data_IF_522619476748
#
_entry.id   IF_522619476748
#
_cell.length_a   1.000
_cell.length_b   1.000
_cell.length_c   1.000
_cell.angle_alpha   90.00
_cell.angle_beta   90.00
_cell.angle_gamma   90.00
#
_symmetry.space_group_name_H-M   'P 1'
#
loop_
_entity.id
_entity.type
_entity.pdbx_description
1 polymer ?
#
# COMPACT_ATOMS: atom_id res chain seq x y z
N UNK A 1 10.89 8.19 12.16
CA UNK A 1 12.69 7.99 12.71
C UNK A 1 13.03 8.96 10.86
N UNK A 2 13.63 10.01 11.26
CA UNK A 2 14.72 10.07 10.31
C UNK A 2 15.93 9.54 10.38
N UNK A 3 15.98 8.89 8.74
CA UNK A 3 17.38 8.63 8.40
C UNK A 3 17.86 9.39 7.33
N UNK A 4 18.59 10.27 8.02
CA UNK A 4 19.63 10.99 6.32
C UNK A 4 20.58 10.27 6.22
N UNK A 5 20.74 9.98 5.13
CA UNK A 5 22.10 9.89 3.96
C UNK A 5 22.67 11.33 3.30
N UNK A 6 23.86 11.70 3.34
CA UNK A 6 24.07 12.63 2.66
C UNK A 6 24.61 12.33 1.29
N UNK A 7 23.59 13.20 0.62
CA UNK A 7 24.01 14.00 -0.70
C UNK A 7 25.28 13.65 -1.45
N UNK A 8 25.07 13.16 -2.93
CA UNK A 8 25.83 14.23 -3.84
C UNK A 8 24.05 14.10 -4.99
N UNK A 9 24.00 15.57 -5.46
CA UNK A 9 23.32 16.11 -6.34
C UNK A 9 21.65 16.07 -6.00
N UNK A 10 21.13 16.77 -5.26
CA UNK A 10 20.02 17.87 -5.29
C UNK A 10 18.17 17.53 -5.76
N UNK A 11 17.63 16.97 -4.99
CA UNK A 11 16.39 16.37 -5.21
C UNK A 11 16.55 15.66 -3.91
N UNK A 12 16.14 16.18 -2.93
CA UNK A 12 14.89 15.49 -1.66
C UNK A 12 13.82 15.11 -1.80
N UNK A 13 13.87 13.39 -1.85
CA UNK A 13 12.44 13.02 -1.77
C UNK A 13 12.04 12.67 -0.40
N UNK A 14 11.26 13.57 -0.01
CA UNK A 14 9.91 13.33 1.39
C UNK A 14 9.50 12.82 1.44
N UNK A 15 9.93 11.53 1.75
CA UNK A 15 8.69 10.14 2.44
C UNK A 15 7.94 10.68 3.37
N UNK A 16 6.76 11.49 3.39
CA UNK A 16 6.50 11.37 4.99
C UNK A 16 5.46 10.36 5.15
N UNK A 17 6.51 9.45 5.81
CA UNK A 17 5.52 8.27 6.69
C UNK A 17 5.58 9.19 7.96
N UNK A 18 3.93 9.29 8.14
CA UNK A 18 3.03 10.24 8.86
C UNK A 18 3.59 9.31 10.66
N UNK A 19 4.08 9.96 11.62
CA UNK A 19 4.71 9.79 12.58
C UNK A 19 3.24 8.49 13.59
N UNK A 20 3.45 7.70 13.44
CA UNK A 20 2.68 6.40 13.92
C UNK A 20 2.27 6.79 15.20
N UNK A 21 0.96 7.11 15.48
CA UNK A 21 -0.48 7.88 16.75
C UNK A 21 -0.19 6.43 17.57
N UNK A 22 0.53 6.71 18.73
CA UNK A 22 0.44 5.15 19.69
C UNK A 22 -1.20 5.85 20.43
N UNK A 23 -1.79 4.89 19.73
CA UNK A 23 -2.72 4.40 20.25
C UNK A 23 -2.69 2.66 20.82
N UNK A 24 -3.78 2.47 21.98
CA UNK A 24 -3.40 1.45 22.41
C UNK A 24 -3.12 -0.23 21.39
N UNK A 25 -2.36 -0.09 20.48
CA UNK A 25 -1.95 -1.22 19.38
C UNK A 25 -1.63 -2.24 19.93
N UNK A 26 -1.43 -2.32 20.93
CA UNK A 26 -0.19 -3.54 21.77
C UNK A 26 -1.08 -4.69 21.42
N UNK A 27 -2.71 -4.64 22.27
CA UNK A 27 -3.18 -6.04 22.23
C UNK A 27 -3.58 -6.45 20.82
N UNK A 28 -3.69 -5.37 19.97
CA UNK A 28 -4.38 -5.94 18.49
C UNK A 28 -2.84 -6.63 17.16
N UNK A 29 -1.72 -6.13 17.97
CA UNK A 29 -0.80 -6.05 17.21
C UNK A 29 0.03 -7.72 17.81
N UNK A 30 0.02 -7.88 18.88
CA UNK A 30 0.44 -9.55 19.35
C UNK A 30 -0.53 -10.27 18.99
N UNK A 31 -2.03 -10.06 19.50
CA UNK A 31 -3.06 -10.98 18.74
C UNK A 31 -2.75 -11.31 17.03
N UNK A 32 -2.20 -10.37 16.54
CA UNK A 32 -2.23 -10.50 15.04
C UNK A 32 -0.56 -11.32 14.93
N UNK A 33 0.05 -11.32 15.03
CA UNK A 33 1.69 -11.77 15.55
C UNK A 33 1.09 -13.14 15.96
N UNK A 34 0.38 -13.28 16.79
CA UNK A 34 0.13 -14.74 17.50
C UNK A 34 -0.62 -15.41 16.55
N UNK A 35 -1.46 -15.36 15.75
CA UNK A 35 -2.55 -15.97 14.62
C UNK A 35 -1.30 -15.80 13.42
N UNK A 36 -0.37 -15.14 12.85
CA UNK A 36 0.35 -15.40 11.70
C UNK A 36 1.66 -16.38 12.44
N UNK A 37 2.17 -16.26 13.99
CA UNK A 37 2.78 -17.23 13.94
C UNK A 37 2.23 -18.49 14.41
N UNK A 38 0.83 -18.71 14.11
CA UNK A 38 0.17 -20.29 14.71
C UNK A 38 -0.02 -21.11 13.47
N UNK A 39 -0.82 -20.48 12.42
CA UNK A 39 -0.71 -19.96 10.70
C UNK A 39 0.40 -20.91 10.24
N UNK A 40 1.35 -20.23 10.80
CA UNK A 40 2.46 -20.59 9.84
C UNK A 40 3.23 -21.41 10.45
N UNK A 41 3.73 -21.89 11.95
CA UNK A 41 4.46 -22.23 13.00
C UNK A 41 4.41 -23.51 12.61
N UNK A 42 3.34 -24.41 12.38
CA UNK A 42 3.36 -25.78 11.57
C UNK A 42 3.09 -27.29 12.68
N UNK A 43 2.03 -26.29 14.01
CA UNK A 43 1.70 -27.39 14.59
C UNK A 43 0.57 -27.92 14.16
N UNK A 44 0.98 -29.70 13.73
CA UNK A 44 0.10 -30.53 13.15
C UNK A 44 -0.92 -31.08 13.87
N UNK A 45 -2.05 -30.07 13.59
CA UNK A 45 -3.81 -30.72 14.14
C UNK A 45 -4.43 -30.77 13.30
N UNK A 46 -5.32 -31.75 12.73
CA UNK A 46 -6.00 -31.69 11.42
C UNK A 46 -7.67 -30.94 11.24
N UNK A 47 -7.95 -30.34 12.62
CA UNK A 47 -9.01 -29.88 13.10
C UNK A 47 -9.12 -28.30 12.71
N UNK A 48 -7.78 -27.66 12.66
CA UNK A 48 -7.50 -26.16 13.26
C UNK A 48 -7.08 -25.51 12.25
N UNK A 49 -7.26 -26.51 10.96
CA UNK A 49 -6.18 -25.81 9.74
C UNK A 49 -7.89 -25.31 9.17
N UNK A 50 -9.16 -25.67 9.11
CA UNK A 50 -10.07 -25.18 8.29
C UNK A 50 -10.50 -23.73 9.30
N UNK A 51 -10.31 -23.88 10.42
CA UNK A 51 -10.56 -22.42 11.64
C UNK A 51 -9.17 -21.71 11.01
N UNK A 52 -8.46 -21.64 10.84
CA UNK A 52 -7.32 -21.12 10.68
C UNK A 52 -7.37 -20.10 9.70
N UNK A 53 -7.91 -20.98 8.25
CA UNK A 53 -7.98 -20.39 7.26
C UNK A 53 -8.90 -19.19 6.78
N UNK A 54 -9.83 -19.36 8.51
CA UNK A 54 -11.27 -18.41 8.11
C UNK A 54 -11.01 -17.13 8.74
N UNK A 55 -9.59 -17.06 10.03
CA UNK A 55 -9.47 -15.85 10.82
C UNK A 55 -8.46 -15.42 10.30
N UNK A 56 -7.64 -16.06 9.12
CA UNK A 56 -7.00 -15.11 7.96
C UNK A 56 -8.00 -14.32 6.79
N UNK A 57 -8.75 -15.13 6.56
CA UNK A 57 -9.68 -14.28 5.65
C UNK A 57 -10.56 -13.46 6.59
N UNK A 58 -10.87 -13.32 7.73
CA UNK A 58 -11.04 -12.02 8.27
C UNK A 58 -10.31 -10.81 8.53
N UNK A 59 -9.20 -10.77 8.38
CA UNK A 59 -8.29 -10.31 8.60
C UNK A 59 -7.50 -9.27 7.27
N UNK A 60 -7.68 -10.49 6.38
CA UNK A 60 -6.97 -9.70 4.70
C UNK A 60 -8.35 -9.56 3.91
N UNK A 61 -7.84 -8.89 3.01
CA UNK A 61 -9.43 -8.37 2.05
C UNK A 61 -9.19 -9.81 0.87
N UNK A 62 -9.64 -10.05 0.01
CA UNK A 62 -9.80 -10.83 -1.35
C UNK A 62 -8.44 -10.57 -1.67
N UNK A 63 -7.65 -9.43 -2.19
CA UNK A 63 -6.84 -8.89 -3.05
C UNK A 63 -5.61 -9.54 -2.27
N UNK A 64 -5.59 -8.76 -0.73
CA UNK A 64 -4.55 -9.03 -0.09
C UNK A 64 -4.43 -10.73 0.55
N UNK A 65 -5.48 -11.43 0.86
CA UNK A 65 -5.27 -13.04 0.77
C UNK A 65 -5.11 -13.83 -0.85
N UNK A 66 -5.37 -13.04 -2.13
CA UNK A 66 -4.68 -13.71 -3.21
C UNK A 66 -3.07 -13.54 -3.22
N UNK A 67 -2.69 -12.50 -3.23
CA UNK A 67 -1.08 -11.73 -3.08
C UNK A 67 -0.60 -13.08 -1.95
N UNK A 68 -0.72 -13.09 -0.69
CA UNK A 68 -0.19 -14.02 0.40
C UNK A 68 -0.37 -15.43 -0.52
N UNK A 69 -1.20 -16.17 -0.88
CA UNK A 69 -2.02 -17.67 -1.38
C UNK A 69 -0.96 -17.67 -3.05
N UNK A 70 -0.71 -16.60 -3.80
CA UNK A 70 0.64 -16.54 -4.61
C UNK A 70 1.99 -16.73 -4.15
N UNK A 71 2.22 -15.60 -3.29
CA UNK A 71 3.71 -15.53 -2.75
C UNK A 71 3.88 -16.90 -1.85
N UNK A 72 2.73 -18.05 -1.07
CA UNK A 72 3.05 -19.48 -0.85
C UNK A 72 3.41 -20.33 -2.09
N UNK A 73 2.70 -20.20 -2.71
CA UNK A 73 2.54 -21.40 -4.27
C UNK A 73 3.82 -20.68 -4.88
N UNK A 74 4.66 -19.46 -5.41
CA UNK A 74 6.30 -19.12 -5.30
C UNK A 74 7.09 -19.74 -4.55
N UNK A 75 6.76 -19.86 -3.20
CA UNK A 75 7.77 -20.44 -2.30
C UNK A 75 7.97 -22.22 -2.69
N UNK A 76 6.76 -22.85 -2.45
CA UNK A 76 6.68 -24.04 -2.98
C UNK A 76 7.10 -24.67 -3.96
N UNK A 77 7.13 -23.44 -5.24
CA UNK A 77 7.50 -23.62 -6.99
C UNK A 77 9.17 -23.50 -7.01
N UNK A 78 9.33 -22.55 -6.40
CA UNK A 78 10.80 -22.21 -6.22
C UNK A 78 11.23 -23.05 -5.55
N UNK A 79 11.16 -23.83 -4.73
CA UNK A 79 11.68 -24.99 -3.78
C UNK A 79 12.39 -24.17 -2.29
N UNK A 80 11.80 -22.83 -2.18
CA UNK A 80 12.31 -22.26 -0.95
C UNK A 80 12.05 -22.53 -0.01
N UNK A 81 12.67 -22.31 1.17
CA UNK A 81 12.41 -23.45 2.45
C UNK A 81 11.60 -22.05 3.46
N UNK A 82 11.51 -20.65 3.29
CA UNK A 82 11.07 -19.80 3.66
C UNK A 82 10.25 -18.54 2.81
N UNK A 83 9.04 -17.95 3.41
CA UNK A 83 8.62 -17.26 2.23
C UNK A 83 9.12 -15.79 3.23
N UNK A 84 9.79 -15.32 1.96
CA UNK A 84 10.53 -14.41 2.78
C UNK A 84 9.81 -13.00 1.78
N UNK A 85 10.21 -11.83 1.88
CA UNK A 85 9.32 -10.53 1.38
C UNK A 85 9.74 -10.33 0.60
N UNK A 86 10.92 -11.18 -0.68
CA UNK A 86 10.86 -10.94 -2.11
C UNK A 86 9.53 -12.27 -2.43
N UNK A 87 9.60 -13.28 -2.10
CA UNK A 87 8.08 -13.69 -2.88
C UNK A 87 6.78 -13.15 -2.28
N UNK A 88 6.36 -12.14 -1.38
CA UNK A 88 5.69 -11.25 -0.97
C UNK A 88 5.69 -10.45 -2.56
N UNK A 89 7.09 -9.68 -2.26
CA UNK A 89 7.12 -8.57 -3.43
C UNK A 89 6.96 -9.06 -4.61
N UNK A 90 6.97 -10.66 -5.18
CA UNK A 90 6.69 -11.18 -6.61
C UNK A 90 5.42 -11.28 -6.60
N UNK A 91 4.51 -11.90 -5.47
CA UNK A 91 3.52 -11.84 -5.93
C UNK A 91 2.50 -11.00 -5.70
N UNK A 92 3.12 -9.35 -4.97
CA UNK A 92 2.58 -8.34 -5.36
C UNK A 92 2.37 -7.65 -6.85
N UNK A 93 3.52 -8.37 -7.83
CA UNK A 93 3.47 -7.85 -9.07
C UNK A 93 2.79 -8.60 -9.77
N UNK A 94 2.00 -9.64 -9.55
CA UNK A 94 1.38 -10.68 -10.15
C UNK A 94 -0.39 -10.83 -9.57
N UNK A 95 -0.55 -9.63 -8.68
CA UNK A 95 -2.09 -9.46 -8.63
C UNK A 95 -2.58 -7.89 -9.56
N UNK A 96 -3.53 -8.06 -9.94
CA UNK A 96 -4.16 -6.91 -11.36
C UNK A 96 -3.94 -5.33 -10.13
N UNK A 97 -4.53 -5.59 -9.05
CA UNK A 97 -5.09 -3.80 -8.21
C UNK A 97 -3.68 -3.92 -7.63
N UNK A 98 -2.50 -4.35 -7.02
CA UNK A 98 -1.13 -3.95 -6.92
C UNK A 98 -0.50 -3.96 -8.29
N UNK A 99 -0.20 -4.70 -8.89
CA UNK A 99 0.17 -4.16 -10.34
C UNK A 99 0.23 -3.12 -10.78
N UNK A 100 -1.58 -2.62 -10.88
CA UNK A 100 -1.51 -1.45 -11.20
C UNK A 100 -1.00 -0.20 -10.48
N UNK A 101 -1.03 -0.59 -9.23
CA UNK A 101 -0.61 0.74 -7.60
C UNK A 101 1.20 0.62 -8.20
N UNK A 102 1.30 -0.28 -8.61
CA UNK A 102 3.10 0.07 -8.69
C UNK A 102 3.38 0.72 -9.75
N UNK A 103 2.42 0.30 -11.02
CA UNK A 103 2.89 0.83 -12.92
C UNK A 103 2.35 2.62 -12.24
N UNK A 104 1.53 2.77 -11.64
CA UNK A 104 0.83 4.14 -10.93
C UNK A 104 2.03 5.11 -10.49
N UNK A 105 2.80 4.35 -9.75
CA UNK A 105 4.13 4.80 -8.71
C UNK A 105 5.26 5.06 -9.69
N UNK A 106 5.02 4.51 -11.21
CA UNK A 106 6.32 4.92 -12.29
C UNK A 106 7.10 3.07 -12.28
N UNK A 107 6.36 2.22 -11.32
CA UNK A 107 7.76 1.21 -11.50
C UNK A 107 7.34 -0.18 -12.81
N UNK A 108 8.37 -0.38 -13.31
CA UNK A 108 8.29 -1.89 -14.30
C UNK A 108 8.38 -2.60 -13.69
N UNK A 109 6.91 -3.02 -13.88
CA UNK A 109 6.34 -4.53 -12.91
C UNK A 109 7.02 -5.17 -13.42
N UNK A 110 7.02 -6.08 -14.92
CA UNK A 110 7.53 -7.00 -15.57
C UNK A 110 8.89 -7.09 -15.03
N UNK A 111 9.82 -5.89 -15.36
CA UNK A 111 11.38 -6.25 -14.96
C UNK A 111 11.62 -6.21 -13.19
N UNK A 112 10.73 -5.37 -12.73
CA UNK A 112 10.62 -5.97 -10.96
C UNK A 112 10.62 -7.24 -10.72
N UNK A 113 9.41 -8.01 -11.41
CA UNK A 113 9.18 -9.32 -11.24
C UNK A 113 10.09 -10.07 -11.55
N UNK A 114 10.64 -9.93 -12.88
CA UNK A 114 12.13 -10.46 -13.06
C UNK A 114 13.31 -10.73 -12.46
N UNK A 115 13.50 -9.64 -12.14
CA UNK A 115 14.45 -9.02 -11.07
C UNK A 115 14.25 -9.73 -9.91
N UNK A 116 13.01 -9.70 -8.56
CA UNK A 116 13.02 -10.16 -7.66
C UNK A 116 13.27 -11.67 -8.01
N UNK A 117 12.30 -12.36 -8.95
CA UNK A 117 12.03 -14.20 -9.06
C UNK A 117 13.89 -14.30 -9.23
N UNK A 118 14.63 -13.75 -10.20
CA UNK A 118 16.06 -14.39 -10.36
C UNK A 118 16.52 -14.19 -8.79
N UNK A 119 16.78 -13.30 -8.11
CA UNK A 119 17.25 -12.71 -6.80
C UNK A 119 17.18 -14.13 -5.85
N UNK A 120 15.73 -14.69 -5.94
CA UNK A 120 15.67 -15.51 -5.05
C UNK A 120 16.11 -16.89 -5.61
N UNK A 121 15.52 -17.13 -6.68
CA UNK A 121 16.01 -18.70 -7.04
C UNK A 121 17.52 -18.67 -7.12
N UNK A 122 18.53 -17.86 -7.25
CA UNK A 122 19.77 -17.51 -7.14
C UNK A 122 20.22 -18.48 -5.25
N UNK A 123 19.03 -17.83 -4.61
CA UNK A 123 19.45 -17.84 -2.88
C UNK A 123 19.31 -19.79 -2.35
N UNK A 124 17.98 -19.74 -3.18
CA UNK A 124 17.66 -21.00 -2.36
C UNK A 124 17.67 -22.35 -3.16
N UNK A 125 18.26 -23.31 -2.11
CA UNK A 125 18.45 -24.67 -3.37
C UNK A 125 17.75 -25.55 -2.63
N UNK A 126 16.59 -26.32 -3.36
CA UNK A 126 15.70 -27.42 -3.02
C UNK A 126 15.36 -28.06 -1.17
N UNK A 127 14.65 -26.83 -1.09
CA UNK A 127 13.62 -27.01 -0.05
C UNK A 127 12.54 -28.00 -0.04
N UNK A 128 12.03 -29.28 0.60
CA UNK A 128 11.06 -30.03 0.57
C UNK A 128 10.37 -29.61 1.85
N UNK A 129 8.56 -28.95 1.99
CA UNK A 129 8.29 -29.01 3.02
C UNK A 129 7.38 -27.96 3.11
N UNK A 130 6.65 -27.40 4.19
CA UNK A 130 5.49 -26.32 4.60
C UNK A 130 6.38 -25.14 4.38
N UNK A 131 6.53 -24.28 3.73
CA UNK A 131 7.23 -22.77 3.75
C UNK A 131 6.71 -22.32 5.52
N UNK A 132 7.94 -21.99 5.53
CA UNK A 132 7.70 -21.06 7.08
C UNK A 132 8.06 -19.43 6.74
N UNK A 133 7.34 -18.58 7.40
CA UNK A 133 7.37 -17.07 7.88
C UNK A 133 8.66 -17.04 8.23
N UNK A 134 9.73 -15.72 7.36
CA UNK A 134 10.96 -15.51 7.52
C UNK A 134 10.35 -14.46 8.71
N UNK A 135 11.87 -13.61 9.21
CA UNK A 135 11.96 -12.44 10.33
C UNK A 135 11.20 -11.08 9.12
N UNK A 136 11.62 -11.40 7.73
CA UNK A 136 11.40 -10.15 6.71
C UNK A 136 10.21 -10.10 6.62
N UNK A 137 9.64 -11.01 5.93
CA UNK A 137 8.19 -11.74 5.80
C UNK A 137 7.11 -11.22 6.59
N UNK A 138 7.46 -11.96 7.84
CA UNK A 138 6.56 -11.23 9.32
C UNK A 138 6.94 -9.50 9.56
N UNK A 139 8.13 -8.96 9.66
CA UNK A 139 7.99 -7.35 9.78
C UNK A 139 7.26 -6.68 8.68
N UNK A 140 7.52 -7.70 7.31
CA UNK A 140 6.43 -6.45 5.85
C UNK A 140 4.89 -6.81 6.31
N UNK A 141 4.54 -8.03 6.75
CA UNK A 141 3.19 -8.08 7.22
C UNK A 141 2.06 -7.24 8.12
N UNK A 142 3.27 -7.32 9.81
CA UNK A 142 2.98 -6.35 10.83
C UNK A 142 2.84 -4.70 10.35
N UNK A 143 3.97 -4.45 9.60
CA UNK A 143 3.98 -3.16 8.79
C UNK A 143 2.53 -3.12 8.13
N UNK A 144 2.17 -4.41 7.11
CA UNK A 144 0.61 -3.52 6.69
C UNK A 144 -0.35 -3.73 7.29
N UNK A 145 -0.05 -4.95 8.85
CA UNK A 145 -1.27 -4.21 9.83
C UNK A 145 -1.26 -2.95 10.27
N UNK A 146 -0.12 -2.67 10.75
CA UNK A 146 -0.09 -1.28 11.40
C UNK A 146 -0.47 -0.04 10.48
N UNK A 147 -0.27 0.29 8.95
CA UNK A 147 -0.70 0.88 8.00
C UNK A 147 -2.23 0.59 8.13
N UNK A 148 -2.82 0.00 8.07
CA UNK A 148 -4.46 -0.53 8.18
C UNK A 148 -4.86 0.47 9.50
N UNK A 149 -4.49 -0.24 10.44
CA UNK A 149 -4.87 0.22 11.60
C UNK A 149 -4.74 2.13 12.26
N UNK A 150 -3.74 2.45 11.26
CA UNK A 150 -3.62 3.95 10.96
C UNK A 150 -4.45 4.93 10.58
N UNK A 151 -5.04 3.72 9.62
CA UNK A 151 -6.67 4.47 8.15
C UNK A 151 -7.62 3.98 9.06
N UNK A 152 -7.66 3.56 10.26
CA UNK A 152 -8.95 2.68 11.22
C UNK A 152 -10.05 1.57 10.51
N UNK A 153 -9.09 1.14 9.35
CA UNK A 153 -9.42 -0.17 8.59
C UNK A 153 -9.08 -1.60 9.46
N UNK A 154 -10.11 -2.18 10.05
CA UNK A 154 -9.59 -3.90 10.61
C UNK A 154 -9.31 -4.85 9.57
N UNK A 155 -9.19 -4.15 8.57
CA UNK A 155 -9.05 -5.12 7.45
C UNK A 155 -7.59 -4.72 6.57
N UNK A 156 -6.77 -6.07 6.45
CA UNK A 156 -5.29 -5.52 5.99
C UNK A 156 -6.00 -5.74 4.11
N UNK A 157 -5.99 -4.63 3.51
CA UNK A 157 -6.26 -4.49 2.04
C UNK A 157 -4.39 -4.82 1.27
N UNK A 158 -4.45 -5.30 0.04
CA UNK A 158 -3.21 -5.52 -1.04
C UNK A 158 -2.43 -3.95 -0.86
N UNK A 159 -3.25 -2.84 -0.95
CA UNK A 159 -1.96 -1.70 -0.52
C UNK A 159 -1.28 -2.09 0.53
N UNK A 160 -2.25 -2.58 1.47
CA UNK A 160 -0.94 -1.84 2.80
C UNK A 160 -0.31 -3.44 2.76
N UNK A 161 -0.20 -4.40 2.17
CA UNK A 161 1.07 -5.47 2.27
C UNK A 161 2.36 -4.31 1.14
N UNK A 162 2.38 -3.85 -0.07
CA UNK A 162 2.86 -2.69 -0.80
C UNK A 162 3.76 -2.20 0.39
N UNK A 163 2.77 -1.34 1.19
CA UNK A 163 3.43 -0.21 1.82
C UNK A 163 4.10 -0.98 3.14
N UNK A 164 3.76 -2.02 3.44
CA UNK A 164 4.62 -3.05 4.60
C UNK A 164 5.61 -3.43 4.09
N UNK A 165 5.91 -3.60 3.15
CA UNK A 165 7.16 -3.94 2.01
C UNK A 165 8.05 -3.32 2.13
N UNK A 166 7.26 -2.09 1.80
CA UNK A 166 8.33 -0.38 1.58
C UNK A 166 8.89 -0.32 2.52
N UNK A 167 8.21 -0.56 3.95
CA UNK A 167 8.39 0.23 4.92
C UNK A 167 9.88 -0.49 5.56
N UNK A 168 10.04 -1.78 4.91
CA UNK A 168 11.48 -2.67 5.71
C UNK A 168 12.36 -2.64 4.13
N UNK A 169 13.07 -1.16 4.65
CA UNK A 169 14.10 -0.56 3.96
C UNK A 169 15.27 -1.83 4.11
N UNK A 170 15.79 -2.51 5.14
CA UNK A 170 16.45 -3.66 5.18
C UNK A 170 16.10 -4.68 4.67
N UNK A 171 15.24 -4.85 4.05
CA UNK A 171 14.77 -6.35 3.59
C UNK A 171 15.31 -6.09 1.98
N UNK A 172 15.47 -7.00 1.70
CA UNK A 172 15.56 -7.58 0.01
C UNK A 172 14.52 -6.59 -0.74
N UNK A 173 13.45 -6.95 -0.75
CA UNK A 173 11.70 -6.50 -0.97
C UNK A 173 12.04 -4.93 -0.87
N UNK A 174 12.36 -4.38 0.43
CA UNK A 174 12.06 -3.38 0.22
C UNK A 174 13.45 -2.34 -0.53
N UNK A 175 14.24 -2.64 -0.52
CA UNK A 175 15.20 -2.16 -1.60
C UNK A 175 15.16 -2.42 -2.77
N UNK A 176 14.46 -3.60 -3.41
CA UNK A 176 14.14 -3.97 -5.23
C UNK A 176 13.09 -3.15 -5.18
N UNK A 177 11.87 -2.85 -4.15
CA UNK A 177 11.24 -1.73 -4.10
C UNK A 177 11.60 -0.45 -4.53
N UNK A 178 12.33 0.40 -3.67
CA UNK A 178 12.69 1.48 -3.53
C UNK A 178 13.57 1.77 -4.66
N UNK A 179 14.26 0.89 -5.14
CA UNK A 179 15.21 0.86 -6.37
C UNK A 179 14.57 1.31 -7.65
N UNK A 180 13.13 0.19 -7.91
CA UNK A 180 12.53 0.19 -8.80
C UNK A 180 11.68 1.60 -8.87
N UNK A 181 11.70 1.91 -7.78
CA UNK A 181 10.61 3.42 -8.08
C UNK A 181 11.56 4.41 -8.18
N UNK A 182 13.12 4.09 -8.07
CA UNK A 182 14.26 5.29 -8.70
C UNK A 182 14.37 5.31 -10.14
N UNK A 183 14.30 4.32 -10.16
CA UNK A 183 14.34 3.93 -11.93
C UNK A 183 13.13 4.17 -12.60
N UNK A 184 12.01 3.65 -11.83
CA UNK A 184 10.84 4.43 -12.88
C UNK A 184 11.00 5.92 -12.95
N UNK A 185 10.09 6.31 -13.82
CA UNK A 185 9.89 7.39 -14.79
C UNK A 185 10.10 8.77 -13.93
N UNK A 186 11.54 9.36 -14.03
CA UNK A 186 11.89 10.63 -13.11
C UNK A 186 10.63 12.06 -12.98
N UNK A 187 9.82 11.59 -13.85
CA UNK A 187 8.62 12.54 -14.29
C UNK A 187 7.66 13.00 -13.23
N UNK A 188 7.10 12.05 -12.82
CA UNK A 188 6.05 11.78 -11.91
C UNK A 188 6.57 11.11 -10.39
N UNK A 189 7.01 12.24 -10.00
CA UNK A 189 7.18 12.05 -8.37
C UNK A 189 5.57 12.02 -7.75
N UNK A 190 4.84 11.01 -8.17
CA UNK A 190 3.65 10.74 -7.31
C UNK A 190 3.98 10.00 -6.12
N UNK A 191 3.56 10.10 -4.92
CA UNK A 191 3.22 9.67 -3.80
C UNK A 191 3.15 8.21 -4.03
N UNK A 192 4.25 7.59 -3.57
CA UNK A 192 4.32 6.02 -3.63
C UNK A 192 2.99 5.51 -3.16
N UNK A 193 1.57 4.98 -3.80
CA UNK A 193 0.59 4.55 -3.34
C UNK A 193 -0.49 5.45 -3.17
N UNK A 194 -0.95 6.36 -4.04
CA UNK A 194 -2.04 7.55 -3.85
C UNK A 194 -3.02 6.59 -2.60
N UNK A 195 -3.23 7.25 -1.96
CA UNK A 195 -4.78 6.46 -1.14
C UNK A 195 -6.13 6.38 -1.64
N UNK A 196 -6.20 6.84 -3.20
CA UNK A 196 -7.20 6.62 -4.09
C UNK A 196 -7.12 6.42 -5.23
N UNK A 197 -6.87 5.08 -5.61
CA UNK A 197 -5.87 4.25 -7.06
C UNK A 197 -7.09 4.98 -8.06
N UNK A 198 -8.71 4.27 -7.28
CA UNK A 198 -9.66 4.05 -8.61
C UNK A 198 -10.15 5.61 -8.88
N UNK A 199 -9.98 6.62 -7.73
CA UNK A 199 -10.33 7.93 -7.85
C UNK A 199 -9.48 8.19 -9.08
N UNK A 200 -8.19 8.00 -8.99
CA UNK A 200 -6.52 9.06 -10.20
C UNK A 200 -7.57 8.40 -11.38
N UNK A 201 -7.71 7.18 -11.68
CA UNK A 201 -8.08 6.60 -12.77
C UNK A 201 -9.52 7.49 -13.86
N UNK A 202 -10.57 7.89 -12.89
CA UNK A 202 -11.87 8.70 -13.00
C UNK A 202 -11.64 10.38 -13.28
N UNK A 203 -10.75 10.27 -12.38
CA UNK A 203 -11.19 11.50 -11.76
C UNK A 203 -9.99 12.59 -11.95
N UNK A 204 -10.04 13.90 -11.02
CA UNK A 204 -8.91 14.77 -11.69
C UNK A 204 -8.83 15.56 -10.18
N UNK A 205 -7.65 15.51 -9.71
CA UNK A 205 -7.34 15.94 -7.85
C UNK A 205 -7.18 17.73 -7.77
N UNK A 206 -8.37 18.20 -7.88
CA UNK A 206 -8.04 19.88 -8.02
C UNK A 206 -7.20 20.26 -6.86
N UNK A 207 -7.18 19.53 -5.67
CA UNK A 207 -6.29 19.72 -4.45
C UNK A 207 -4.61 19.86 -4.86
N UNK A 208 -4.38 19.12 -5.67
CA UNK A 208 -3.32 18.90 -5.58
C UNK A 208 -2.92 20.06 -7.25
N UNK A 209 -3.55 20.62 -8.25
CA UNK A 209 -3.58 21.46 -9.23
C UNK A 209 -3.56 22.80 -8.67
N UNK A 210 -4.35 23.01 -7.22
CA UNK A 210 -4.52 24.43 -6.38
C UNK A 210 -3.09 24.15 -5.79
N UNK A 211 -2.45 23.21 -5.28
CA UNK A 211 -1.01 23.24 -4.66
C UNK A 211 -0.22 23.82 -5.40
N UNK A 212 -0.08 22.72 -6.90
CA UNK A 212 0.51 23.51 -8.25
C UNK A 212 0.57 24.82 -8.89
N UNK A 213 -0.40 25.48 -8.65
CA UNK A 213 -0.58 27.27 -8.70
C UNK A 213 -1.32 26.65 -10.68
N UNK A 214 -1.64 25.69 -10.60
CA UNK A 214 -2.56 25.86 -12.20
C UNK A 214 -3.78 25.79 -12.38
N UNK A 215 -4.60 26.03 -11.08
CA UNK A 215 -5.61 26.52 -10.98
C UNK A 215 -5.96 28.38 -11.46
N UNK A 216 -6.83 28.65 -12.22
CA UNK A 216 -7.43 30.05 -12.52
C UNK A 216 -7.57 30.55 -11.03
N UNK A 217 -7.47 31.72 -10.53
CA UNK A 217 -8.06 32.32 -9.40
C UNK A 217 -9.43 32.79 -9.61
N UNK A 218 -10.48 32.53 -8.51
CA UNK A 218 -11.86 32.75 -8.72
C UNK A 218 -11.98 34.35 -8.06
N UNK A 219 -12.79 35.32 -8.60
CA UNK A 219 -13.10 36.32 -8.61
C UNK A 219 -14.93 36.53 -8.58
N UNK A 220 -15.01 37.12 -7.11
CA UNK A 220 -16.65 37.51 -6.99
C UNK A 220 -16.87 36.31 -6.21
N UNK A 221 -16.90 35.38 -5.86
CA UNK A 221 -17.27 34.01 -5.88
C UNK A 221 -17.45 34.04 -4.48
N UNK A 222 -17.14 34.66 -3.40
CA UNK A 222 -17.16 34.58 -1.82
C UNK A 222 -18.16 33.98 -0.85
N UNK A 223 -19.05 34.14 -1.45
CA UNK A 223 -20.56 33.76 -0.59
C UNK A 223 -20.53 32.70 -1.04
N UNK A 224 -20.96 32.21 -2.55
CA UNK A 224 -20.54 30.97 -2.58
C UNK A 224 -20.22 29.74 -2.33
N UNK A 225 -18.93 30.17 -2.05
CA UNK A 225 -17.95 29.32 -1.61
C UNK A 225 -17.79 29.17 0.10
N UNK A 226 -17.74 30.75 0.53
CA UNK A 226 -18.55 29.92 1.92
C UNK A 226 -19.67 29.31 2.24
N UNK A 227 -20.64 29.22 2.08
CA UNK A 227 -22.27 28.61 1.49
C UNK A 227 -21.58 26.51 1.37
N UNK A 228 -20.89 26.54 0.34
CA UNK A 228 -20.44 25.58 -0.06
C UNK A 228 -19.80 25.04 1.08
N UNK A 229 -18.63 25.32 1.90
CA UNK A 229 -17.90 25.19 3.15
C UNK A 229 -18.97 25.09 4.37
N UNK A 230 -19.81 25.88 4.21
CA UNK A 230 -21.02 25.80 5.43
C UNK A 230 -21.45 24.50 5.69
N UNK A 231 -22.19 23.87 4.18
CA UNK A 231 -22.71 22.64 4.16
C UNK A 231 -21.80 21.59 4.03
N UNK A 232 -20.54 21.17 3.48
CA UNK A 232 -19.04 20.19 3.84
C UNK A 232 -19.16 19.89 5.16
N UNK A 233 -19.31 21.28 6.09
CA UNK A 233 -19.24 21.04 7.48
C UNK A 233 -20.21 20.43 8.04
N UNK A 234 -21.51 20.08 8.01
CA UNK A 234 -22.48 19.54 8.56
C UNK A 234 -22.37 17.94 8.31
N UNK A 235 -22.73 17.48 9.40
CA UNK A 235 -22.82 15.63 10.24
C UNK A 235 -23.44 15.11 9.20
N UNK A 236 -24.79 15.86 8.27
CA UNK A 236 -25.95 15.35 7.56
C UNK A 236 -26.09 16.33 6.78
N UNK A 237 -26.15 15.90 5.63
CA UNK A 237 -26.80 16.50 4.62
C UNK A 237 -25.41 17.42 4.06
N UNK A 238 -23.90 16.95 4.01
CA UNK A 238 -22.91 17.60 3.69
C UNK A 238 -22.77 17.30 2.14
N UNK A 239 -23.31 17.02 0.91
CA UNK A 239 -23.07 17.22 -0.15
C UNK A 239 -23.42 18.44 -0.55
N UNK A 240 -23.11 19.57 -1.07
CA UNK A 240 -23.37 20.86 -1.50
C UNK A 240 -23.81 20.47 -3.07
N UNK A 241 -24.86 21.12 -3.67
CA UNK A 241 -25.41 20.86 -5.08
C UNK A 241 -25.26 22.64 -5.62
N UNK A 242 -24.75 22.74 -6.50
CA UNK A 242 -24.55 24.22 -7.17
C UNK A 242 -26.16 24.00 -8.06
N UNK A 243 -26.86 25.28 -8.52
CA UNK A 243 -27.62 25.29 -9.22
C UNK A 243 -27.71 26.54 -9.82
N UNK A 244 -27.80 27.06 -11.15
CA UNK A 244 -27.96 28.25 -12.12
C UNK A 244 -27.73 27.69 -13.48
N UNK A 245 -28.33 28.75 -14.33
CA UNK A 245 -28.07 28.85 -15.49
C UNK A 245 -27.15 28.05 -16.33
N UNK A 246 -26.84 27.41 -17.47
CA UNK A 246 -25.66 26.85 -18.20
C UNK A 246 -24.52 27.92 -18.46
N UNK A 247 -23.33 27.75 -18.62
CA UNK A 247 -22.29 29.24 -18.57
C UNK A 247 -22.22 29.98 -17.44
N UNK A 248 -22.77 30.12 -16.14
CA UNK A 248 -22.64 30.77 -14.98
C UNK A 248 -21.72 30.71 -14.06
N UNK A 249 -20.54 29.47 -14.92
CA UNK A 249 -19.01 29.15 -14.03
C UNK A 249 -19.54 28.30 -12.93
N UNK A 250 -20.43 27.46 -12.56
CA UNK A 250 -20.19 26.82 -11.87
C UNK A 250 -19.18 25.92 -11.25
N UNK A 251 -18.69 25.80 -12.54
CA UNK A 251 -16.84 24.83 -12.02
C UNK A 251 -15.82 25.70 -11.64
N UNK A 252 -16.44 26.75 -11.62
CA UNK A 252 -15.25 27.67 -11.16
C UNK A 252 -15.11 28.11 -9.70
N UNK A 253 -16.05 27.51 -9.09
CA UNK A 253 -16.47 27.38 -7.78
C UNK A 253 -15.93 26.44 -7.05
N UNK A 254 -16.18 24.92 -7.89
CA UNK A 254 -15.19 23.99 -7.19
C UNK A 254 -13.63 24.15 -7.29
N UNK A 255 -13.14 24.76 -8.45
CA UNK A 255 -11.74 25.04 -8.46
C UNK A 255 -11.13 25.85 -7.83
#
# INVERSE_FOLDING_TARGET
>A
MLLEFGCRRGLRVRVEVAPLVRGSVGDSSAAFDSLFSEVFSGTSGDASASERGLALGTLLDAQAHEVVSKAVRATVDWGSRELDGAHLLWAVTQVPATAELLVSSGVRVEELAAAVRSAVVAQDSGAVGRPVLSSAARRALLGAYQQALGEGVDVVGARHLVLGLAADADSVAGRALARAIELGDRGAARSVLSVTPRLDEFGLDLTELARAGKLDPVVGRDAEIEQAIEVLGRRSKNNPVFMGDPGVGKTAIVE
#
